data_IF_279914020134
#
_entry.id   IF_279914020134
#
_cell.length_a   1.000
_cell.length_b   1.000
_cell.length_c   1.000
_cell.angle_alpha   90.00
_cell.angle_beta   90.00
_cell.angle_gamma   90.00
#
_symmetry.space_group_name_H-M   'P 1'
#
loop_
_entity.id
_entity.type
_entity.pdbx_description
1 polymer ?
#
# COMPACT_ATOMS: atom_id res chain seq x y z
N UNK A 1 -25.78 4.95 9.83
CA UNK A 1 -27.08 6.00 9.08
C UNK A 1 -27.37 7.08 10.33
N UNK A 2 -26.72 7.01 11.78
CA UNK A 2 -27.39 8.45 12.67
C UNK A 2 -26.70 9.55 11.82
N UNK A 3 -25.36 9.88 11.49
CA UNK A 3 -24.31 10.74 10.91
C UNK A 3 -25.66 11.51 10.18
N UNK A 4 -26.09 10.95 9.23
CA UNK A 4 -26.47 11.61 8.04
C UNK A 4 -27.56 12.50 7.86
N UNK A 5 -28.61 11.50 9.23
CA UNK A 5 -29.50 12.17 9.82
C UNK A 5 -29.79 13.64 10.30
N UNK A 6 -28.84 13.86 11.25
CA UNK A 6 -28.20 15.38 11.89
C UNK A 6 -27.89 16.28 11.01
N UNK A 7 -27.27 16.14 9.93
CA UNK A 7 -27.05 16.87 8.62
C UNK A 7 -28.31 17.55 8.11
N UNK A 8 -29.24 16.60 7.59
CA UNK A 8 -30.53 16.73 7.09
C UNK A 8 -31.34 17.68 8.34
N UNK A 9 -31.36 17.67 9.41
CA UNK A 9 -31.86 17.88 10.63
C UNK A 9 -31.94 19.51 10.51
N UNK A 10 -30.53 19.41 10.67
CA UNK A 10 -29.58 21.01 10.82
C UNK A 10 -29.56 21.89 9.94
N UNK A 11 -30.01 21.44 8.66
CA UNK A 11 -30.21 21.98 7.06
C UNK A 11 -31.73 22.78 7.21
N UNK A 12 -32.77 21.72 7.37
CA UNK A 12 -34.13 21.80 7.68
C UNK A 12 -34.24 22.70 8.84
N UNK A 13 -33.39 22.66 9.92
CA UNK A 13 -33.68 23.96 11.03
C UNK A 13 -33.55 25.29 10.15
N UNK A 14 -32.04 25.42 9.74
CA UNK A 14 -31.47 26.74 9.60
C UNK A 14 -32.78 26.98 7.87
N UNK A 15 -33.05 26.30 7.24
CA UNK A 15 -34.22 26.82 6.07
C UNK A 15 -35.11 26.88 6.24
N UNK A 16 -36.08 26.67 7.47
CA UNK A 16 -37.25 26.81 8.40
C UNK A 16 -36.57 27.86 8.70
N UNK A 17 -35.96 28.43 9.49
CA UNK A 17 -35.65 29.87 10.57
C UNK A 17 -35.35 31.15 9.32
N UNK A 18 -34.66 30.74 7.91
CA UNK A 18 -34.99 31.77 6.91
C UNK A 18 -36.29 32.16 6.53
N UNK A 19 -36.95 30.71 6.35
CA UNK A 19 -38.37 31.43 5.69
C UNK A 19 -39.42 32.12 6.61
N UNK A 20 -39.06 31.61 8.26
CA UNK A 20 -40.01 32.18 9.26
C UNK A 20 -39.65 33.63 9.06
N UNK A 21 -38.13 34.27 9.32
CA UNK A 21 -37.54 35.72 9.08
C UNK A 21 -38.26 36.07 8.39
N UNK A 22 -38.20 35.22 7.14
CA UNK A 22 -38.61 36.32 5.64
C UNK A 22 -40.13 36.28 5.63
N UNK A 23 -40.89 35.70 5.99
CA UNK A 23 -42.00 36.00 6.04
C UNK A 23 -43.04 37.35 7.01
N UNK A 24 -42.00 37.78 8.06
CA UNK A 24 -42.37 38.54 9.24
C UNK A 24 -42.23 40.34 7.80
N UNK A 25 -43.67 40.71 8.05
CA UNK A 25 -43.66 42.31 7.63
C UNK A 25 -43.41 43.29 8.86
N UNK A 26 -41.73 43.63 8.46
CA UNK A 26 -41.04 44.73 9.41
C UNK A 26 -40.69 45.81 8.73
N UNK A 27 -41.36 46.42 9.29
CA UNK A 27 -41.61 47.74 8.51
C UNK A 27 -40.68 48.98 9.08
N UNK A 28 -39.42 48.50 10.09
CA UNK A 28 -38.30 49.46 10.08
C UNK A 28 -36.66 49.48 9.45
N UNK A 29 -36.42 50.31 8.49
CA UNK A 29 -34.96 49.76 7.91
C UNK A 29 -34.50 49.42 8.41
N UNK A 30 -33.97 49.92 9.69
CA UNK A 30 -32.66 49.02 10.98
C UNK A 30 -33.18 47.94 10.95
N UNK A 31 -34.06 46.88 11.22
CA UNK A 31 -34.37 45.94 11.47
C UNK A 31 -34.07 44.88 9.92
N UNK A 32 -34.33 45.35 8.90
CA UNK A 32 -34.04 44.97 7.98
C UNK A 32 -32.48 44.47 7.65
N UNK A 33 -31.61 45.45 8.09
CA UNK A 33 -30.22 45.66 7.78
C UNK A 33 -29.81 44.48 9.04
N UNK A 34 -30.34 44.17 9.91
CA UNK A 34 -29.97 43.01 10.98
C UNK A 34 -30.09 41.79 10.38
N UNK A 35 -31.55 41.57 9.59
CA UNK A 35 -31.26 40.52 9.02
C UNK A 35 -30.98 40.56 7.83
N UNK A 36 -30.02 41.07 6.87
CA UNK A 36 -29.70 41.12 5.78
C UNK A 36 -27.92 40.48 6.62
N UNK A 37 -27.55 41.31 7.80
CA UNK A 37 -26.32 40.39 7.95
C UNK A 37 -25.96 38.91 8.87
N UNK A 38 -27.62 39.00 9.45
CA UNK A 38 -27.57 37.33 9.83
C UNK A 38 -27.68 36.23 8.44
N UNK A 39 -28.79 36.97 7.55
CA UNK A 39 -28.68 36.05 6.40
C UNK A 39 -27.22 35.82 5.48
N UNK A 40 -26.15 36.95 5.63
CA UNK A 40 -24.90 37.08 5.26
C UNK A 40 -23.80 36.46 6.00
N UNK A 41 -24.16 36.44 7.28
CA UNK A 41 -23.73 35.65 8.14
C UNK A 41 -23.79 33.55 7.94
N UNK A 42 -25.03 33.62 7.88
CA UNK A 42 -25.79 32.49 7.32
C UNK A 42 -25.16 31.68 6.63
N UNK A 43 -25.05 31.85 5.01
CA UNK A 43 -24.55 31.92 4.17
C UNK A 43 -23.32 31.57 4.11
N UNK A 44 -22.40 32.42 4.30
CA UNK A 44 -21.41 31.77 5.06
C UNK A 44 -20.73 31.06 5.68
N UNK A 45 -21.56 30.59 6.83
CA UNK A 45 -21.20 29.70 7.91
C UNK A 45 -22.12 28.13 6.81
N UNK A 46 -22.65 28.19 6.12
CA UNK A 46 -22.83 27.20 5.15
C UNK A 46 -22.04 27.25 4.01
N UNK A 47 -21.77 27.75 3.60
CA UNK A 47 -20.50 27.67 2.75
C UNK A 47 -19.63 27.57 3.36
N UNK A 48 -18.80 27.58 4.51
CA UNK A 48 -17.69 27.04 5.10
C UNK A 48 -17.98 25.84 5.72
N UNK A 49 -19.34 25.25 5.89
CA UNK A 49 -19.39 24.08 6.02
C UNK A 49 -19.52 22.99 5.01
N UNK A 50 -19.82 23.30 4.02
CA UNK A 50 -19.92 22.40 2.89
C UNK A 50 -18.40 22.49 2.33
N UNK A 51 -17.81 23.58 2.28
CA UNK A 51 -16.23 23.59 1.92
C UNK A 51 -15.26 22.58 2.68
N UNK A 52 -15.77 22.89 4.56
CA UNK A 52 -15.00 21.72 4.99
C UNK A 52 -15.35 20.27 4.79
N UNK A 53 -16.63 20.46 4.40
CA UNK A 53 -16.88 18.52 4.23
C UNK A 53 -16.53 18.15 3.10
N UNK A 54 -16.26 19.04 1.97
CA UNK A 54 -15.98 18.58 0.47
C UNK A 54 -14.40 18.52 0.53
N UNK A 55 -13.61 19.38 1.60
CA UNK A 55 -12.27 19.18 1.86
C UNK A 55 -12.17 17.33 2.59
N UNK A 56 -12.84 17.70 3.40
CA UNK A 56 -12.34 16.66 4.19
C UNK A 56 -13.06 14.58 3.51
N UNK A 57 -13.68 14.86 2.66
CA UNK A 57 -14.33 14.00 1.70
C UNK A 57 -12.84 13.56 0.79
N UNK A 58 -12.25 14.99 0.25
CA UNK A 58 -11.14 15.09 -1.01
C UNK A 58 -10.17 14.54 -0.27
N UNK A 59 -9.85 14.21 1.28
CA UNK A 59 -8.44 14.62 1.94
C UNK A 59 -8.49 12.62 1.79
N UNK A 60 -9.84 11.96 2.52
CA UNK A 60 -10.31 10.80 2.81
C UNK A 60 -10.08 10.32 1.08
N UNK A 61 -10.45 10.20 -0.02
CA UNK A 61 -10.52 9.41 -1.36
C UNK A 61 -8.87 9.62 -1.50
N UNK A 62 -8.09 10.85 -1.46
CA UNK A 62 -6.96 10.90 -2.05
C UNK A 62 -6.19 9.97 -0.86
N UNK A 63 -6.99 9.56 0.63
CA UNK A 63 -5.68 8.44 1.49
C UNK A 63 -6.26 7.26 0.64
N UNK A 64 -7.19 7.20 0.19
CA UNK A 64 -7.77 6.07 0.07
C UNK A 64 -7.44 5.24 -1.44
N UNK A 65 -7.09 6.22 -2.38
CA UNK A 65 -6.05 6.24 -3.71
C UNK A 65 -4.47 5.88 -3.87
N UNK A 66 -4.41 6.85 -2.62
CA UNK A 66 -2.99 6.26 -1.90
C UNK A 66 -2.52 5.32 -1.45
N UNK A 67 -3.37 4.78 -0.97
CA UNK A 67 -2.78 3.00 -0.07
C UNK A 67 -3.44 1.63 -1.22
N UNK A 68 -4.08 2.65 -2.23
CA UNK A 68 -4.80 1.27 -3.51
C UNK A 68 -3.41 1.18 -3.98
N UNK A 69 -2.96 2.18 -4.88
CA UNK A 69 -1.58 2.64 -5.16
C UNK A 69 -0.70 1.68 -4.76
N UNK A 70 -0.15 1.76 -3.71
CA UNK A 70 0.72 1.19 -2.15
C UNK A 70 0.62 -0.46 -2.87
N UNK A 71 -0.99 -0.26 -2.55
CA UNK A 71 -1.07 -1.67 -2.99
C UNK A 71 -0.82 -2.86 -3.90
N UNK A 72 -0.98 -2.10 -5.12
CA UNK A 72 -0.88 -2.38 -6.53
C UNK A 72 0.33 -2.36 -6.70
N UNK A 73 1.14 -1.46 -5.91
CA UNK A 73 3.12 -1.34 -6.28
C UNK A 73 3.33 -2.86 -5.54
N UNK A 74 2.96 -2.77 -4.44
CA UNK A 74 3.33 -4.27 -3.69
C UNK A 74 3.33 -5.46 -3.81
N UNK A 75 1.99 -5.56 -4.37
CA UNK A 75 1.41 -6.81 -5.62
C UNK A 75 2.32 -6.72 -6.73
N UNK A 76 2.96 -5.83 -7.52
CA UNK A 76 3.38 -5.70 -8.98
C UNK A 76 4.96 -6.87 -7.94
N UNK A 77 5.27 -5.89 -7.10
CA UNK A 77 6.80 -6.58 -6.30
C UNK A 77 7.11 -8.01 -5.88
N UNK A 78 6.02 -8.58 -5.18
CA UNK A 78 5.95 -9.53 -5.21
C UNK A 78 5.86 -10.31 -6.12
N UNK A 79 5.42 -10.29 -7.00
CA UNK A 79 4.96 -11.24 -8.40
C UNK A 79 6.45 -11.23 -8.95
N UNK A 80 7.28 -9.72 -9.50
CA UNK A 80 8.57 -9.98 -9.75
C UNK A 80 9.63 -11.06 -8.50
N UNK A 81 9.99 -10.84 -7.19
CA UNK A 81 10.17 -11.45 -6.55
C UNK A 81 10.41 -12.51 -6.92
N UNK A 82 8.71 -13.56 -6.58
CA UNK A 82 8.22 -14.53 -6.77
C UNK A 82 8.94 -15.46 -8.05
N UNK A 83 9.03 -14.71 -9.12
CA UNK A 83 9.91 -14.91 -10.38
C UNK A 83 11.09 -15.10 -10.22
N UNK A 84 11.51 -14.28 -10.13
CA UNK A 84 13.27 -14.09 -9.68
C UNK A 84 13.42 -15.22 -8.90
N UNK A 85 13.31 -15.78 -7.80
CA UNK A 85 13.43 -16.70 -6.62
C UNK A 85 12.82 -17.56 -8.06
N UNK A 86 12.17 -18.07 -8.64
CA UNK A 86 11.60 -19.33 -9.01
C UNK A 86 12.72 -19.45 -9.93
N UNK A 87 13.35 -18.59 -10.80
CA UNK A 87 14.31 -18.64 -11.85
C UNK A 87 15.55 -18.77 -10.89
N UNK A 88 16.48 -18.48 -10.10
CA UNK A 88 17.38 -18.65 -9.58
C UNK A 88 17.06 -19.69 -9.06
N UNK A 89 15.79 -20.70 -8.36
CA UNK A 89 15.69 -21.42 -7.38
C UNK A 89 16.50 -22.96 -8.46
N UNK A 90 15.43 -22.61 -10.05
CA UNK A 90 15.83 -23.99 -10.74
C UNK A 90 17.03 -23.82 -11.62
N UNK A 91 17.55 -22.71 -11.61
CA UNK A 91 19.23 -22.72 -11.89
C UNK A 91 20.14 -23.30 -10.95
N UNK A 92 20.09 -23.20 -9.76
CA UNK A 92 20.82 -23.83 -8.35
C UNK A 92 19.98 -25.08 -8.73
N UNK A 93 18.91 -25.84 -8.76
CA UNK A 93 18.66 -27.18 -8.90
C UNK A 93 19.27 -28.17 -10.09
N UNK A 94 19.51 -27.36 -11.37
CA UNK A 94 20.61 -27.51 -12.22
C UNK A 94 22.12 -27.26 -11.95
N UNK A 95 22.54 -26.99 -11.23
CA UNK A 95 24.17 -27.11 -10.07
C UNK A 95 24.44 -28.22 -9.84
N UNK A 96 23.41 -27.96 -8.67
CA UNK A 96 23.82 -29.57 -7.66
C UNK A 96 23.98 -30.99 -8.38
N UNK A 97 23.08 -31.27 -9.65
CA UNK A 97 23.10 -31.87 -10.85
C UNK A 97 24.58 -32.26 -11.50
N UNK A 98 25.43 -31.17 -11.34
CA UNK A 98 26.32 -31.29 -11.72
C UNK A 98 27.88 -31.68 -10.67
N UNK A 99 28.93 -32.71 -11.35
CA UNK A 99 29.73 -33.05 -10.71
C UNK A 99 30.65 -31.85 -9.83
N UNK A 100 31.08 -31.25 -10.63
CA UNK A 100 32.06 -30.06 -10.23
C UNK A 100 31.08 -28.51 -10.24
N UNK A 101 31.17 -27.56 -9.84
CA UNK A 101 30.43 -26.05 -9.84
C UNK A 101 31.63 -25.32 -9.49
N UNK A 102 31.51 -24.26 -10.28
CA UNK A 102 32.14 -23.47 -10.18
C UNK A 102 31.85 -21.56 -9.64
N UNK A 103 32.26 -21.01 -9.10
CA UNK A 103 31.60 -19.40 -8.74
C UNK A 103 31.12 -18.69 -10.05
N UNK A 104 32.49 -18.80 -10.75
CA UNK A 104 32.25 -18.46 -12.01
C UNK A 104 30.52 -18.47 -13.18
N UNK A 105 30.54 -20.07 -13.03
CA UNK A 105 29.06 -20.46 -13.53
C UNK A 105 27.65 -19.97 -12.88
N UNK A 106 27.70 -19.76 -11.34
CA UNK A 106 26.71 -19.10 -10.90
C UNK A 106 26.52 -17.25 -11.12
N UNK A 107 27.89 -16.79 -10.96
CA UNK A 107 27.27 -15.23 -10.82
C UNK A 107 26.61 -14.27 -12.25
N UNK A 108 26.54 -15.15 -13.26
CA UNK A 108 25.75 -14.67 -14.18
C UNK A 108 24.44 -14.74 -14.06
N UNK A 109 24.29 -15.47 -13.11
CA UNK A 109 22.47 -16.19 -12.96
C UNK A 109 21.70 -15.28 -11.61
N UNK A 110 22.89 -14.51 -11.19
CA UNK A 110 22.74 -14.19 -9.72
C UNK A 110 21.49 -12.79 -9.72
N UNK A 111 20.68 -12.58 -9.98
CA UNK A 111 19.89 -11.59 -10.01
C UNK A 111 19.09 -11.15 -8.83
N UNK A 112 19.70 -9.49 -7.60
CA UNK A 112 19.10 -9.30 -6.51
C UNK A 112 18.06 -8.21 -6.65
N UNK A 113 18.73 -7.13 -7.92
CA UNK A 113 17.89 -6.21 -8.01
C UNK A 113 16.61 -6.11 -7.32
N UNK A 114 15.56 -7.06 -7.74
CA UNK A 114 14.06 -6.99 -7.34
C UNK A 114 14.18 -7.47 -5.85
N UNK A 115 14.70 -8.75 -5.11
CA UNK A 115 14.77 -8.67 -3.80
C UNK A 115 15.31 -7.47 -2.54
N UNK A 116 16.65 -6.61 -3.34
CA UNK A 116 16.80 -5.84 -2.67
C UNK A 116 15.82 -4.64 -3.32
N UNK A 117 15.12 -4.17 -3.93
CA UNK A 117 14.13 -3.21 -4.03
C UNK A 117 12.79 -3.63 -2.76
N UNK A 118 12.68 -4.63 -2.84
CA UNK A 118 11.72 -5.90 -1.76
C UNK A 118 12.20 -5.23 -0.53
N UNK A 119 12.84 -5.70 -0.57
CA UNK A 119 13.61 -5.30 1.03
C UNK A 119 13.89 -3.88 1.90
N UNK A 120 14.09 -2.82 0.78
CA UNK A 120 14.08 -1.42 1.04
C UNK A 120 12.65 -0.76 0.99
N UNK A 121 12.03 -1.29 0.08
CA UNK A 121 10.42 -0.41 0.14
C UNK A 121 9.70 -1.30 0.63
N UNK A 122 9.66 -2.27 1.05
CA UNK A 122 8.41 -3.26 1.58
C UNK A 122 8.80 -3.90 3.06
N UNK A 123 9.92 -3.82 3.31
CA UNK A 123 10.60 -4.13 4.69
C UNK A 123 9.14 -3.87 6.26
N UNK A 124 8.55 -2.78 5.92
CA UNK A 124 7.83 -2.49 6.67
C UNK A 124 6.27 -2.82 6.49
N UNK A 125 6.04 -3.23 5.65
CA UNK A 125 5.05 -4.23 5.45
C UNK A 125 5.24 -5.54 5.26
N UNK A 126 6.45 -6.21 5.76
CA UNK A 126 6.50 -7.43 6.25
C UNK A 126 6.50 -7.49 8.21
N UNK A 127 5.61 -7.97 8.59
CA UNK A 127 5.21 -8.16 9.72
C UNK A 127 5.62 -9.31 10.81
N UNK A 128 6.57 -10.00 10.18
CA UNK A 128 7.06 -11.33 10.86
C UNK A 128 9.10 -10.68 10.47
N UNK A 129 9.37 -10.78 12.00
CA UNK A 129 11.31 -10.98 11.77
C UNK A 129 11.80 -11.70 11.33
N UNK A 130 10.76 -13.26 11.28
CA UNK A 130 11.58 -14.19 10.26
C UNK A 130 11.57 -14.04 9.65
N UNK A 131 10.43 -13.37 8.59
CA UNK A 131 10.78 -13.63 7.37
C UNK A 131 11.50 -12.37 6.42
N UNK A 132 12.07 -11.06 7.40
CA UNK A 132 13.21 -10.09 6.99
C UNK A 132 14.42 -10.82 6.95
N UNK A 133 14.67 -11.52 8.43
CA UNK A 133 15.50 -12.41 8.17
C UNK A 133 16.35 -13.49 7.42
N UNK A 134 14.81 -14.14 7.00
CA UNK A 134 14.86 -14.70 5.78
C UNK A 134 15.22 -14.50 4.83
N UNK A 135 15.01 -13.06 4.27
CA UNK A 135 15.21 -12.37 3.32
C UNK A 135 16.51 -11.85 3.24
N UNK A 136 16.67 -11.52 4.56
CA UNK A 136 18.46 -11.02 4.54
C UNK A 136 19.89 -12.13 4.28
N UNK A 137 19.22 -12.92 4.82
CA UNK A 137 20.09 -14.93 4.74
C UNK A 137 20.17 -15.08 3.42
N UNK A 138 19.08 -15.34 2.29
CA UNK A 138 19.12 -15.22 0.94
C UNK A 138 19.78 -14.11 0.34
N UNK A 139 20.00 -13.04 0.48
CA UNK A 139 20.55 -11.86 -0.37
C UNK A 139 21.98 -11.98 -0.07
N UNK A 140 22.12 -12.25 0.74
CA UNK A 140 23.85 -12.21 2.21
C UNK A 140 24.75 -13.46 1.22
N UNK A 141 23.90 -14.64 1.32
CA UNK A 141 24.16 -15.89 -0.12
C UNK A 141 24.40 -15.68 -1.15
N UNK A 142 23.35 -15.24 -1.76
CA UNK A 142 23.26 -14.66 -3.26
C UNK A 142 24.56 -13.81 -3.35
N UNK A 143 24.68 -12.56 -2.40
CA UNK A 143 26.35 -11.73 -2.29
C UNK A 143 27.70 -12.66 -2.11
N UNK A 144 27.22 -13.34 -1.30
CA UNK A 144 28.55 -14.70 -1.56
C UNK A 144 28.76 -14.86 -2.16
N UNK A 145 28.18 -15.17 -2.72
CA UNK A 145 28.39 -16.33 -4.35
C UNK A 145 28.69 -15.64 -5.45
N UNK A 146 28.12 -14.18 -5.55
CA UNK A 146 28.58 -13.00 -6.23
C UNK A 146 30.42 -12.53 -5.86
N UNK A 147 31.01 -12.76 -4.89
CA UNK A 147 31.63 -11.84 -4.59
C UNK A 147 33.20 -12.83 -4.73
N UNK A 148 32.91 -14.10 -4.66
CA UNK A 148 33.84 -15.17 -4.24
C UNK A 148 34.75 -15.02 -5.81
N UNK A 149 35.47 -15.73 -5.73
CA UNK A 149 36.71 -16.06 -7.23
C UNK A 149 36.15 -17.10 -8.23
N UNK A 150 36.30 -16.63 -9.28
CA UNK A 150 35.79 -17.46 -10.70
C UNK A 150 35.90 -18.92 -10.49
N UNK A 151 36.94 -19.30 -10.33
CA UNK A 151 37.70 -20.60 -10.24
C UNK A 151 37.32 -21.99 -9.17
N UNK A 152 36.74 -20.87 -8.15
CA UNK A 152 36.89 -21.54 -6.84
C UNK A 152 35.42 -22.50 -6.96
N UNK A 153 35.84 -24.01 -6.52
CA UNK A 153 34.80 -24.99 -6.37
C UNK A 153 33.81 -24.57 -5.21
N UNK A 154 32.59 -25.28 -5.77
CA UNK A 154 31.70 -24.35 -4.69
C UNK A 154 30.98 -25.68 -4.09
N UNK A 155 30.84 -25.90 -2.54
CA UNK A 155 30.51 -26.75 -2.21
C UNK A 155 28.96 -27.42 -2.35
N UNK A 156 28.29 -28.13 -2.70
CA UNK A 156 27.20 -28.33 -2.96
C UNK A 156 26.01 -28.37 -1.77
N UNK A 157 26.49 -28.21 -0.53
CA UNK A 157 25.79 -28.22 0.31
C UNK A 157 25.33 -26.52 0.91
N UNK A 158 26.25 -25.64 0.75
CA UNK A 158 26.01 -24.28 -0.26
C UNK A 158 24.47 -24.03 -0.61
N UNK A 159 24.85 -24.83 -1.95
CA UNK A 159 23.38 -24.48 -2.97
C UNK A 159 22.39 -24.76 -2.44
N UNK A 160 22.47 -26.19 -1.83
CA UNK A 160 21.05 -26.62 -1.15
C UNK A 160 20.69 -25.97 -0.33
N UNK A 161 21.21 -25.84 0.54
CA UNK A 161 20.96 -24.95 1.66
C UNK A 161 20.11 -23.21 1.30
N UNK A 162 20.82 -22.77 0.29
CA UNK A 162 20.13 -21.83 -0.46
C UNK A 162 19.13 -22.01 -1.20
N UNK A 163 19.10 -23.24 -2.02
CA UNK A 163 17.37 -23.87 -2.24
C UNK A 163 16.93 -23.76 -1.41
N UNK A 164 16.23 -24.65 -0.48
CA UNK A 164 15.66 -24.56 1.26
C UNK A 164 15.09 -23.26 1.02
N UNK A 165 16.29 -22.34 1.66
CA UNK A 165 15.72 -21.21 1.83
C UNK A 165 14.82 -20.16 1.03
N UNK A 166 15.31 -20.46 -0.27
CA UNK A 166 14.65 -19.50 -1.40
C UNK A 166 13.24 -20.24 -1.73
N UNK A 167 13.02 -21.36 -1.66
CA UNK A 167 11.80 -22.15 -1.49
C UNK A 167 10.46 -21.84 -0.35
N UNK A 168 10.98 -22.01 0.68
CA UNK A 168 10.88 -21.69 1.91
C UNK A 168 9.88 -19.67 1.65
N UNK A 169 10.93 -18.84 1.63
CA UNK A 169 10.60 -17.58 0.99
C UNK A 169 9.86 -17.54 0.02
N UNK A 170 9.98 -18.33 -0.94
CA UNK A 170 9.03 -18.21 -2.48
C UNK A 170 7.42 -18.37 -2.18
N UNK A 171 7.32 -19.15 -0.90
CA UNK A 171 6.12 -19.96 -0.25
C UNK A 171 5.84 -18.67 0.46
N UNK A 172 6.17 -17.81 1.33
CA UNK A 172 6.30 -17.02 2.19
C UNK A 172 5.62 -15.35 1.24
N UNK A 173 6.34 -15.04 0.49
CA UNK A 173 6.11 -14.48 -0.75
C UNK A 173 4.82 -14.61 -1.56
N UNK A 174 3.80 -15.72 -1.81
CA UNK A 174 3.01 -15.92 -2.48
C UNK A 174 1.96 -16.06 -1.19
N UNK A 175 1.87 -15.87 -0.03
CA UNK A 175 0.69 -15.59 1.00
C UNK A 175 0.40 -13.96 0.54
N UNK A 176 1.85 -13.05 1.03
CA UNK A 176 1.60 -11.51 0.97
C UNK A 176 0.99 -11.80 -0.55
N UNK A 177 1.03 -11.92 -1.70
CA UNK A 177 0.33 -11.82 -2.82
C UNK A 177 -0.96 -12.14 -2.46
N UNK A 178 -1.32 -13.30 -1.63
CA UNK A 178 -2.96 -13.44 -1.73
C UNK A 178 -3.52 -12.67 -1.09
N UNK A 179 -3.00 -11.79 -0.07
CA UNK A 179 -3.02 -11.08 1.10
C UNK A 179 -3.75 -9.67 0.88
N UNK A 180 -2.49 -9.35 -0.04
CA UNK A 180 -2.92 -8.19 -1.33
C UNK A 180 -3.98 -8.43 -1.92
N UNK A 181 -4.34 -9.09 -2.40
CA UNK A 181 -5.50 -9.64 -3.40
C UNK A 181 -6.51 -9.23 -2.72
N UNK A 182 -6.78 -9.94 -1.76
CA UNK A 182 -7.80 -9.89 -0.74
C UNK A 182 -7.82 -8.66 -0.06
N UNK A 183 -7.26 -7.83 0.03
CA UNK A 183 -7.12 -6.30 0.53
C UNK A 183 -7.92 -5.34 -0.59
N UNK A 184 -6.80 -5.72 -1.96
CA UNK A 184 -7.62 -5.09 -2.78
C UNK A 184 -9.12 -5.64 -3.13
N UNK A 185 -9.59 -6.50 -3.29
CA UNK A 185 -10.86 -6.69 -3.41
C UNK A 185 -11.51 -5.90 -2.46
N UNK A 186 -11.15 -6.23 -1.04
CA UNK A 186 -12.22 -5.90 -0.09
C UNK A 186 -12.47 -4.31 -0.33
N UNK A 187 -11.10 -3.49 -0.77
CA UNK A 187 -11.78 -2.23 -0.98
C UNK A 187 -12.71 -1.84 -2.23
N UNK A 188 -12.62 -2.71 -3.32
CA UNK A 188 -13.65 -2.59 -4.38
C UNK A 188 -15.52 -3.38 -4.10
N UNK A 189 -15.14 -4.31 -3.04
CA UNK A 189 -16.58 -4.61 -2.93
C UNK A 189 -17.34 -3.31 -1.57
N UNK A 190 -16.93 -2.45 -1.85
CA UNK A 190 -17.57 -1.46 -0.95
C UNK A 190 -17.83 -0.34 -1.54
N UNK A 191 -17.91 0.05 -2.83
CA UNK A 191 -18.75 0.86 -3.57
C UNK A 191 -19.90 0.31 -4.27
#
# INVERSE_FOLDING_TARGET
MVKKTYIYIVIIFFTLLIISISNLDLKPKSFQTTIDILLTLGNAAIGGLVAYYAAYIQVQNSKNMEDLKQLKTFKNICILVKNDLRNINKRMEVFTKKDVITYGEIKDYIVSDSLEKFKYEFIYMIKDEEDVSLLSKILNRLLLLKMEEKDKKIDKDRINKLIIDIEEFERKVGLYLEDTNRKINSKFKRH
#
